data_IF_633196141306
#
_entry.id   IF_633196141306
#
_cell.length_a   1.000
_cell.length_b   1.000
_cell.length_c   1.000
_cell.angle_alpha   90.00
_cell.angle_beta   90.00
_cell.angle_gamma   90.00
#
_symmetry.space_group_name_H-M   'P 1'
#
loop_
_entity.id
_entity.type
_entity.pdbx_description
1 polymer ?
#
# COMPACT_ATOMS: atom_id res chain seq x y z
N UNK A 1 32.55 -16.28 34.37
CA UNK A 1 32.36 -16.47 32.78
C UNK A 1 31.22 -16.16 32.49
N UNK A 2 29.91 -16.37 32.66
CA UNK A 2 28.89 -16.23 32.24
C UNK A 2 28.05 -14.53 31.91
N UNK A 3 28.19 -13.98 33.11
CA UNK A 3 28.02 -12.28 33.14
C UNK A 3 28.44 -11.68 32.00
N UNK A 4 29.39 -11.60 31.36
CA UNK A 4 30.10 -10.95 30.66
C UNK A 4 29.14 -11.02 29.16
N UNK A 5 28.75 -12.34 28.58
CA UNK A 5 27.78 -12.41 27.44
C UNK A 5 26.56 -11.75 27.50
N UNK A 6 25.36 -11.67 28.72
CA UNK A 6 24.32 -11.20 29.06
C UNK A 6 24.39 -9.79 28.52
N UNK A 7 25.64 -8.79 29.13
CA UNK A 7 25.94 -7.64 28.68
C UNK A 7 26.09 -6.87 27.24
N UNK A 8 26.64 -7.51 26.43
CA UNK A 8 26.72 -7.53 25.06
C UNK A 8 25.65 -7.95 23.77
N UNK A 9 24.75 -8.69 24.60
CA UNK A 9 23.05 -9.12 24.00
C UNK A 9 21.95 -7.71 24.47
N UNK A 10 22.78 -7.41 25.26
CA UNK A 10 21.16 -6.05 25.84
C UNK A 10 21.93 -4.53 24.91
N UNK A 11 22.94 -4.66 24.49
CA UNK A 11 22.87 -3.44 23.44
C UNK A 11 22.86 -3.51 21.96
N UNK A 12 22.71 -4.56 21.57
CA UNK A 12 22.62 -4.65 20.18
C UNK A 12 20.66 -4.44 19.63
N UNK A 13 20.00 -4.35 19.96
CA UNK A 13 18.60 -4.17 20.44
C UNK A 13 18.00 -3.14 20.34
N UNK A 14 18.82 -1.87 20.24
CA UNK A 14 18.26 -0.52 20.32
C UNK A 14 18.43 0.54 19.14
N UNK A 15 18.37 -0.23 17.92
CA UNK A 15 18.07 0.62 16.43
C UNK A 15 16.69 0.87 16.93
N UNK A 16 16.72 1.97 17.85
CA UNK A 16 15.12 2.90 17.33
C UNK A 16 14.45 2.94 16.07
N UNK A 17 13.21 2.36 16.25
CA UNK A 17 12.42 2.05 14.94
C UNK A 17 12.19 3.44 13.84
N UNK A 18 12.23 4.61 15.05
CA UNK A 18 12.52 5.92 14.61
C UNK A 18 14.14 6.26 13.38
N UNK A 19 15.07 5.93 13.71
CA UNK A 19 16.40 5.54 12.71
C UNK A 19 16.13 5.25 11.67
N UNK A 20 15.35 3.97 11.09
CA UNK A 20 14.88 3.32 10.23
C UNK A 20 14.06 4.03 9.70
N UNK A 21 12.88 4.32 9.82
CA UNK A 21 11.76 5.12 9.39
C UNK A 21 12.32 7.08 8.77
N UNK A 22 13.52 7.39 9.49
CA UNK A 22 14.40 8.15 8.65
C UNK A 22 14.86 7.99 8.29
N UNK A 23 15.50 6.93 7.84
CA UNK A 23 16.73 6.94 6.69
C UNK A 23 15.44 6.70 5.48
N UNK A 24 14.69 5.42 5.66
CA UNK A 24 13.54 5.56 4.96
C UNK A 24 13.00 6.85 3.86
N UNK A 25 12.89 7.67 5.07
CA UNK A 25 11.92 9.02 4.16
C UNK A 25 13.25 9.73 4.28
N UNK A 26 14.63 9.82 4.06
CA UNK A 26 15.86 10.79 3.63
C UNK A 26 16.04 9.97 2.13
N UNK A 27 15.84 8.68 2.16
CA UNK A 27 16.08 7.97 0.19
C UNK A 27 14.71 8.47 -0.56
N UNK A 28 13.38 8.59 0.15
CA UNK A 28 12.36 9.13 -0.55
C UNK A 28 12.13 10.57 -1.43
N UNK A 29 13.12 11.07 -1.05
CA UNK A 29 13.40 12.52 -1.40
C UNK A 29 13.71 12.56 -2.78
N UNK A 30 13.13 12.99 -3.86
CA UNK A 30 13.72 13.20 -5.21
C UNK A 30 14.82 14.46 -5.16
N UNK A 31 15.95 13.43 -5.87
CA UNK A 31 17.64 14.72 -5.99
C UNK A 31 17.10 15.73 -6.71
N UNK A 32 16.30 15.61 -7.24
CA UNK A 32 15.94 16.82 -8.30
C UNK A 32 15.82 18.30 -7.79
N UNK A 33 14.86 18.57 -6.60
CA UNK A 33 15.48 19.57 -5.29
C UNK A 33 16.43 19.99 -5.57
N UNK A 34 17.39 19.01 -5.82
CA UNK A 34 19.20 20.48 -5.42
C UNK A 34 19.72 21.03 -6.65
N UNK A 35 18.80 20.56 -7.91
CA UNK A 35 19.47 21.16 -9.04
C UNK A 35 18.66 21.92 -9.81
N UNK A 36 17.67 22.57 -9.03
CA UNK A 36 16.99 23.78 -10.20
C UNK A 36 17.60 25.26 -9.53
N UNK A 37 17.94 25.55 -8.98
CA UNK A 37 18.58 26.84 -8.17
C UNK A 37 19.73 27.34 -9.09
N UNK A 38 20.41 26.85 -10.26
CA UNK A 38 21.13 27.80 -10.67
C UNK A 38 21.05 27.49 -12.14
N UNK A 39 20.47 28.85 -13.25
CA UNK A 39 20.38 29.00 -14.27
C UNK A 39 19.14 29.66 -15.02
N UNK A 40 18.73 30.68 -14.42
CA UNK A 40 17.90 31.47 -15.24
C UNK A 40 18.37 33.12 -15.52
N UNK A 41 19.66 32.88 -16.36
CA UNK A 41 20.00 33.94 -16.71
C UNK A 41 19.98 34.21 -18.33
N UNK A 42 18.88 34.79 -18.85
CA UNK A 42 18.49 35.57 -20.05
C UNK A 42 19.16 34.62 -21.40
N UNK A 43 18.04 34.09 -21.90
CA UNK A 43 17.56 33.61 -23.08
C UNK A 43 17.23 34.87 -23.56
N UNK A 44 17.17 35.03 -24.62
CA UNK A 44 16.82 36.12 -26.07
C UNK A 44 15.28 35.46 -25.94
N UNK A 45 14.36 36.49 -25.82
CA UNK A 45 12.81 35.98 -26.40
C UNK A 45 13.39 36.18 -27.39
N UNK A 46 13.72 34.77 -28.32
CA UNK A 46 13.09 34.08 -29.62
C UNK A 46 11.79 33.52 -29.28
N UNK A 47 10.80 34.31 -30.08
CA UNK A 47 9.75 34.07 -30.01
C UNK A 47 9.73 32.34 -31.06
N UNK A 48 9.53 31.82 -30.17
CA UNK A 48 9.58 30.22 -30.74
C UNK A 48 7.71 30.32 -31.15
N UNK A 49 7.41 30.48 -32.33
CA UNK A 49 6.36 30.36 -32.93
C UNK A 49 6.09 28.69 -31.92
N UNK A 50 5.25 28.56 -30.90
CA UNK A 50 4.23 27.39 -30.82
C UNK A 50 3.78 26.69 -31.91
N UNK A 51 4.44 25.62 -32.70
CA UNK A 51 4.09 24.75 -33.76
C UNK A 51 2.44 24.39 -33.36
N UNK A 52 1.73 24.07 -32.15
CA UNK A 52 1.10 23.33 -31.99
C UNK A 52 0.02 24.93 -32.12
N UNK A 53 0.71 26.33 -31.86
CA UNK A 53 -0.84 27.05 -31.43
C UNK A 53 -1.40 27.51 -32.79
N UNK A 54 -0.63 27.00 -34.03
CA UNK A 54 -2.04 26.65 -35.70
C UNK A 54 -2.71 25.66 -35.48
N UNK A 55 -2.33 24.82 -35.00
CA UNK A 55 -3.24 23.72 -34.97
C UNK A 55 -4.19 23.61 -34.03
N UNK A 56 -3.94 24.18 -32.71
CA UNK A 56 -5.07 24.66 -31.96
C UNK A 56 -6.03 26.23 -32.60
N UNK A 57 -5.67 26.81 -33.09
CA UNK A 57 -5.86 27.89 -34.12
C UNK A 57 -7.17 27.13 -35.16
N UNK A 58 -6.68 26.03 -35.58
CA UNK A 58 -7.59 25.37 -36.46
C UNK A 58 -8.83 24.34 -35.75
N UNK A 59 -8.45 23.58 -34.75
CA UNK A 59 -9.67 23.07 -33.52
C UNK A 59 -10.04 24.00 -33.50
N UNK A 60 -10.45 25.73 -32.95
CA UNK A 60 -11.09 26.37 -32.36
C UNK A 60 -12.06 26.67 -33.67
N UNK A 61 -11.42 26.79 -34.92
CA UNK A 61 -12.30 27.33 -35.98
C UNK A 61 -13.11 26.57 -36.62
N UNK A 62 -13.16 25.20 -36.41
CA UNK A 62 -13.64 24.04 -36.53
C UNK A 62 -13.66 23.98 -38.11
N UNK A 63 -12.80 24.58 -38.82
CA UNK A 63 -12.05 24.78 -40.08
C UNK A 63 -11.84 23.38 -40.38
N UNK A 64 -12.85 22.69 -40.99
CA UNK A 64 -12.63 20.94 -41.36
C UNK A 64 -11.59 20.72 -42.39
N UNK A 65 -10.46 19.40 -42.21
CA UNK A 65 -9.72 19.13 -43.31
C UNK A 65 -8.30 18.67 -42.72
N UNK A 66 -7.42 19.23 -41.43
CA UNK A 66 -6.80 18.99 -41.29
C UNK A 66 -6.55 18.12 -39.99
N UNK A 67 -6.64 16.95 -40.42
CA UNK A 67 -6.67 15.88 -39.07
C UNK A 67 -5.07 15.96 -38.76
N UNK A 68 -4.96 15.97 -37.56
CA UNK A 68 -3.39 16.55 -37.04
C UNK A 68 -2.53 14.48 -36.69
N UNK A 69 -1.80 14.25 -37.46
CA UNK A 69 -0.94 12.98 -37.43
C UNK A 69 -0.47 12.94 -36.19
N UNK A 70 -1.14 12.12 -34.95
CA UNK A 70 -0.32 12.28 -33.91
C UNK A 70 0.83 11.47 -34.30
N UNK A 71 2.07 11.57 -33.95
CA UNK A 71 3.45 11.30 -33.92
C UNK A 71 3.39 10.34 -32.57
N UNK A 72 2.62 10.51 -31.55
CA UNK A 72 2.39 9.70 -30.12
C UNK A 72 2.27 7.90 -30.77
N UNK A 73 3.59 7.32 -30.22
CA UNK A 73 3.22 5.82 -30.91
C UNK A 73 2.63 5.01 -29.60
N UNK A 74 1.65 4.60 -29.71
CA UNK A 74 0.92 3.89 -28.77
C UNK A 74 -0.18 3.39 -29.44
N UNK A 75 -1.22 2.33 -28.54
CA UNK A 75 -2.72 1.88 -28.45
C UNK A 75 -3.31 2.99 -28.81
N UNK A 76 -3.22 4.24 -28.32
CA UNK A 76 -4.21 5.30 -28.67
C UNK A 76 -3.81 6.40 -29.71
N UNK A 77 -2.62 6.07 -30.61
CA UNK A 77 -1.53 7.49 -31.48
C UNK A 77 -3.24 7.72 -32.61
N UNK A 78 -3.36 8.42 -32.32
CA UNK A 78 -4.49 9.05 -33.29
C UNK A 78 -5.78 9.47 -32.54
N UNK A 79 -5.74 8.77 -31.24
CA UNK A 79 -6.77 9.40 -30.83
C UNK A 79 -6.88 11.11 -30.04
N UNK A 80 -7.39 12.14 -30.25
CA UNK A 80 -7.67 13.13 -29.86
C UNK A 80 -7.99 13.32 -28.07
N UNK A 81 -8.96 12.56 -28.12
CA UNK A 81 -10.36 12.64 -26.70
C UNK A 81 -9.78 11.01 -26.60
N UNK A 82 -9.52 11.08 -25.48
CA UNK A 82 -9.34 9.38 -24.65
C UNK A 82 -10.80 9.02 -24.05
N UNK A 83 -11.98 8.51 -24.67
CA UNK A 83 -12.43 8.41 -23.65
C UNK A 83 -13.18 7.30 -22.53
N UNK A 84 -12.27 6.38 -22.85
CA UNK A 84 -11.87 5.58 -21.98
C UNK A 84 -11.19 5.62 -20.56
N UNK A 85 -10.68 7.38 -20.60
CA UNK A 85 -9.77 8.11 -19.51
C UNK A 85 -10.56 8.44 -18.89
N UNK A 86 -11.90 9.10 -19.42
CA UNK A 86 -12.91 9.89 -18.84
C UNK A 86 -13.68 8.89 -18.22
N UNK A 87 -14.05 7.47 -18.53
CA UNK A 87 -14.83 6.79 -18.15
C UNK A 87 -13.86 6.19 -17.11
N UNK A 88 -12.77 5.88 -17.19
CA UNK A 88 -12.07 5.38 -15.70
C UNK A 88 -11.89 6.32 -15.11
N UNK A 89 -11.52 7.81 -15.00
CA UNK A 89 -11.96 8.50 -14.16
C UNK A 89 -12.95 8.98 -13.42
N UNK A 90 -14.23 8.55 -13.94
CA UNK A 90 -15.56 8.91 -13.46
C UNK A 90 -15.85 7.54 -12.55
N UNK A 91 -15.50 6.83 -12.88
CA UNK A 91 -15.56 5.41 -12.18
C UNK A 91 -14.75 5.70 -10.91
N UNK A 92 -13.17 5.67 -10.97
CA UNK A 92 -12.86 6.34 -9.92
C UNK A 92 -13.13 7.27 -8.61
N UNK A 93 -13.83 8.42 -9.21
CA UNK A 93 -14.05 9.13 -8.87
C UNK A 93 -15.21 9.41 -8.19
N UNK A 94 -16.31 8.92 -8.55
CA UNK A 94 -17.44 8.77 -7.97
C UNK A 94 -17.88 6.93 -7.44
N UNK A 95 -17.17 5.85 -7.95
CA UNK A 95 -17.74 4.57 -7.07
C UNK A 95 -16.44 4.44 -6.59
N UNK A 96 -15.23 4.04 -7.12
CA UNK A 96 -14.08 2.99 -6.57
C UNK A 96 -13.61 3.66 -4.98
N UNK A 97 -13.53 4.89 -4.93
CA UNK A 97 -13.38 6.14 -3.95
C UNK A 97 -14.53 6.16 -2.83
N UNK A 98 -15.53 6.35 -3.18
CA UNK A 98 -16.48 6.79 -2.20
C UNK A 98 -16.78 4.70 -1.81
N UNK A 99 -16.93 3.78 -2.47
CA UNK A 99 -17.08 2.78 -1.74
C UNK A 99 -16.06 2.32 -0.69
N UNK A 100 -14.43 1.97 -1.42
CA UNK A 100 -13.64 1.87 -0.46
C UNK A 100 -13.78 2.66 0.77
N UNK A 101 -13.92 3.79 0.69
CA UNK A 101 -13.92 4.93 2.25
C UNK A 101 -15.09 4.41 2.69
N UNK A 102 -16.20 4.24 2.44
CA UNK A 102 -16.99 3.59 3.38
C UNK A 102 -16.98 2.48 3.62
N UNK A 103 -16.56 1.21 3.26
CA UNK A 103 -15.78 0.35 3.46
C UNK A 103 -14.89 0.25 4.65
N UNK A 104 -14.24 1.07 4.47
CA UNK A 104 -12.90 1.01 5.63
C UNK A 104 -13.51 1.89 7.02
N UNK A 105 -14.11 2.74 6.56
CA UNK A 105 -15.00 3.45 7.55
C UNK A 105 -15.82 2.49 8.34
N UNK A 106 -16.52 1.62 7.36
CA UNK A 106 -17.45 0.50 8.18
C UNK A 106 -16.68 -0.36 9.14
N UNK A 107 -15.72 -1.18 8.70
CA UNK A 107 -14.90 -1.77 9.15
C UNK A 107 -14.12 -0.97 10.93
N UNK A 108 -13.81 -0.02 10.58
CA UNK A 108 -13.46 0.35 11.70
C UNK A 108 -14.69 1.03 12.72
N UNK A 109 -16.25 1.50 12.42
CA UNK A 109 -17.18 1.45 13.18
C UNK A 109 -17.79 -0.10 13.99
N UNK A 110 -17.53 -0.87 13.08
CA UNK A 110 -18.18 -2.59 13.32
C UNK A 110 -17.12 -2.55 14.58
N UNK A 111 -15.87 -2.27 14.51
CA UNK A 111 -14.50 -2.79 15.26
C UNK A 111 -15.13 -2.28 16.91
N UNK A 112 -15.34 -1.14 16.01
CA UNK A 112 -15.72 0.08 17.63
C UNK A 112 -16.63 -0.39 18.01
N UNK A 113 -18.06 -0.87 17.84
CA UNK A 113 -19.01 -1.45 18.21
C UNK A 113 -18.79 -2.64 18.64
N UNK A 114 -18.43 -3.35 17.89
CA UNK A 114 -18.04 -5.04 18.95
C UNK A 114 -16.97 -5.05 20.31
N UNK A 115 -16.16 -3.67 20.04
CA UNK A 115 -15.51 -3.72 21.26
C UNK A 115 -16.17 -2.99 22.32
N UNK A 116 -17.20 -1.90 22.03
CA UNK A 116 -18.26 -1.15 22.86
C UNK A 116 -19.23 -2.47 23.59
N UNK A 117 -19.51 -3.44 22.91
CA UNK A 117 -20.66 -4.40 23.29
C UNK A 117 -20.23 -5.43 24.18
N UNK A 118 -19.01 -6.39 23.74
CA UNK A 118 -18.32 -7.35 24.43
C UNK A 118 -17.16 -6.92 25.17
N UNK A 119 -16.65 -6.07 25.00
CA UNK A 119 -15.39 -5.33 25.79
C UNK A 119 -14.11 -6.11 25.97
N UNK A 120 -13.18 -6.54 26.88
CA UNK A 120 -11.98 -7.39 27.06
C UNK A 120 -12.51 -8.85 27.01
N UNK A 121 -12.10 -9.93 26.62
CA UNK A 121 -12.27 -11.25 26.50
C UNK A 121 -11.42 -11.87 28.05
N UNK A 122 -11.99 -11.89 28.65
CA UNK A 122 -11.06 -12.13 30.24
C UNK A 122 -10.60 -13.95 29.47
N UNK A 123 -9.41 -14.08 29.97
CA UNK A 123 -8.66 -15.46 30.06
C UNK A 123 -9.45 -15.98 31.01
N UNK A 124 -9.89 -17.14 31.15
CA UNK A 124 -9.96 -18.36 32.25
C UNK A 124 -8.65 -18.47 32.94
N UNK A 125 -8.44 -18.47 34.53
CA UNK A 125 -8.36 -19.12 34.95
C UNK A 125 -6.79 -17.61 35.14
N UNK A 126 -6.96 -16.57 34.70
CA UNK A 126 -6.00 -15.46 34.90
C UNK A 126 -4.56 -15.67 33.70
N UNK A 127 -3.59 -14.50 33.96
CA UNK A 127 -2.60 -14.61 33.57
C UNK A 127 -1.23 -15.48 33.98
N UNK A 128 -1.08 -16.58 32.95
CA UNK A 128 0.14 -17.52 34.17
C UNK A 128 1.22 -16.89 34.39
N UNK A 129 2.36 -16.73 35.54
CA UNK A 129 3.37 -16.23 35.85
C UNK A 129 4.24 -16.47 34.73
N UNK A 130 3.97 -17.69 34.30
CA UNK A 130 5.01 -18.44 33.43
C UNK A 130 5.66 -17.82 32.08
N UNK A 131 5.89 -17.28 31.74
CA UNK A 131 6.70 -16.71 30.51
C UNK A 131 7.26 -17.79 29.77
N UNK A 132 6.56 -18.00 28.51
CA UNK A 132 7.29 -19.17 27.62
C UNK A 132 7.54 -18.07 26.26
N UNK A 133 9.06 -18.22 25.56
CA UNK A 133 9.00 -17.83 24.30
C UNK A 133 8.63 -18.90 23.06
N UNK A 134 7.04 -17.96 22.67
CA UNK A 134 6.77 -18.32 21.45
C UNK A 134 7.07 -18.16 19.97
N UNK A 135 8.26 -16.66 20.27
CA UNK A 135 8.96 -17.07 18.89
C UNK A 135 10.63 -16.34 19.10
N UNK A 136 11.07 -16.58 18.16
CA UNK A 136 12.70 -17.44 18.30
C UNK A 136 12.73 -15.61 17.66
N UNK A 137 13.87 -14.63 18.14
CA UNK A 137 14.18 -13.39 17.91
C UNK A 137 14.60 -13.45 15.95
N UNK A 138 14.52 -14.03 15.52
CA UNK A 138 14.64 -14.37 13.98
C UNK A 138 13.50 -14.39 13.76
N UNK A 139 12.45 -15.24 14.09
CA UNK A 139 10.92 -14.77 13.33
C UNK A 139 10.00 -13.24 13.81
N UNK A 140 10.37 -12.67 15.27
CA UNK A 140 10.19 -11.41 15.35
C UNK A 140 11.05 -10.31 14.31
N UNK A 141 12.25 -10.85 13.70
CA UNK A 141 13.33 -9.60 13.04
C UNK A 141 11.66 -9.83 11.60
N UNK A 142 11.58 -11.23 11.16
CA UNK A 142 10.58 -11.39 9.75
C UNK A 142 9.37 -10.28 10.17
N UNK A 143 8.66 -10.59 11.39
CA UNK A 143 7.09 -10.07 11.71
C UNK A 143 7.51 -8.57 11.37
N UNK A 144 8.07 -7.75 12.12
CA UNK A 144 8.79 -6.40 11.84
C UNK A 144 9.32 -5.65 11.01
N UNK A 145 9.23 -6.37 9.97
CA UNK A 145 10.02 -6.46 8.42
C UNK A 145 8.71 -6.58 7.92
N UNK A 146 8.16 -7.07 7.76
CA UNK A 146 6.50 -7.32 6.93
C UNK A 146 5.93 -6.30 7.24
N UNK A 147 5.97 -6.25 9.14
CA UNK A 147 4.80 -5.15 9.35
C UNK A 147 5.35 -3.51 9.56
N UNK A 148 6.62 -3.16 9.15
CA UNK A 148 7.26 -1.99 8.59
C UNK A 148 6.64 -1.65 7.49
N UNK A 149 7.35 -2.69 6.50
CA UNK A 149 6.91 -2.31 4.94
C UNK A 149 5.45 -1.91 5.12
N UNK A 150 4.45 -3.29 5.18
CA UNK A 150 3.05 -2.83 5.43
C UNK A 150 2.73 -1.79 5.61
N UNK A 151 2.70 -1.14 6.67
CA UNK A 151 2.16 0.30 7.09
C UNK A 151 3.06 1.13 6.49
N UNK A 152 4.05 1.22 6.39
CA UNK A 152 4.94 2.09 5.16
C UNK A 152 3.65 2.19 3.81
N UNK A 153 3.51 0.95 3.27
CA UNK A 153 2.68 0.71 1.94
C UNK A 153 1.40 1.32 2.08
N UNK A 154 0.65 0.86 3.17
CA UNK A 154 -0.45 1.15 4.05
C UNK A 154 -0.75 3.01 3.94
N UNK A 155 -0.40 3.81 4.72
CA UNK A 155 -0.21 5.12 4.42
C UNK A 155 0.01 5.75 3.20
N UNK A 156 0.76 5.21 2.62
CA UNK A 156 0.92 6.14 1.44
C UNK A 156 0.36 5.73 -0.10
N UNK A 157 -0.57 4.53 -0.11
CA UNK A 157 -1.54 3.87 -0.52
C UNK A 157 -2.61 4.78 0.04
N UNK A 158 -3.00 4.65 1.32
CA UNK A 158 -4.41 6.09 1.63
C UNK A 158 -4.17 7.27 1.36
N UNK A 159 -2.83 7.79 0.96
CA UNK A 159 -2.64 9.26 0.93
C UNK A 159 -2.77 9.39 -0.80
N UNK A 160 -2.29 8.26 -1.23
CA UNK A 160 -2.49 8.32 -3.29
C UNK A 160 -4.00 8.07 -3.01
N UNK A 161 -4.79 7.87 -2.83
CA UNK A 161 -6.20 6.89 -2.82
C UNK A 161 -6.96 8.20 -2.17
N UNK A 162 -6.91 8.49 -1.40
CA UNK A 162 -7.71 9.61 -0.37
C UNK A 162 -7.18 10.95 -0.71
N UNK A 163 -6.02 11.41 -0.78
CA UNK A 163 -5.45 12.39 -0.53
C UNK A 163 -6.14 14.02 -1.33
N UNK A 164 -6.82 13.80 -2.12
CA UNK A 164 -7.37 14.67 -3.11
C UNK A 164 -9.05 15.12 -2.22
N UNK A 165 -9.66 14.27 -1.91
CA UNK A 165 -10.78 14.65 -1.09
C UNK A 165 -10.55 14.94 0.22
N UNK A 166 -9.59 14.71 0.67
CA UNK A 166 -9.25 14.65 2.75
C UNK A 166 -8.11 15.75 2.57
N UNK A 167 -6.61 15.64 1.76
CA UNK A 167 -5.82 16.25 2.11
C UNK A 167 -5.57 17.63 1.41
N UNK A 168 -6.25 17.88 0.59
CA UNK A 168 -6.18 18.95 -0.56
C UNK A 168 -6.78 20.18 0.35
N UNK A 169 -8.38 20.04 0.71
CA UNK A 169 -9.10 21.18 1.64
C UNK A 169 -7.84 21.55 2.77
N UNK A 170 -7.07 20.59 3.57
CA UNK A 170 -6.25 20.96 4.65
C UNK A 170 -4.85 21.56 4.70
N UNK A 171 -4.23 21.04 2.99
CA UNK A 171 -2.76 21.46 3.19
C UNK A 171 -2.68 22.31 1.91
N UNK A 172 -3.56 22.27 0.99
CA UNK A 172 -3.49 22.77 0.07
C UNK A 172 -3.22 21.70 -1.10
N UNK A 173 -3.36 22.67 -3.06
CA UNK A 173 -2.73 21.56 -3.82
C UNK A 173 -1.31 21.69 -4.43
N UNK A 174 -0.74 22.59 -4.01
CA UNK A 174 1.18 22.92 -4.00
C UNK A 174 1.71 21.88 -2.84
N UNK A 175 1.09 21.67 -1.50
CA UNK A 175 1.65 20.96 -0.63
C UNK A 175 1.14 19.39 -0.92
N UNK A 176 0.02 19.19 -1.43
CA UNK A 176 -0.22 17.61 -1.48
C UNK A 176 0.46 17.21 -2.84
N UNK A 177 0.32 17.95 -3.96
CA UNK A 177 1.48 17.39 -4.81
C UNK A 177 2.79 17.17 -4.48
N UNK A 178 3.25 17.65 -3.63
CA UNK A 178 4.58 17.39 -3.22
C UNK A 178 4.62 16.14 -2.40
N UNK A 179 4.13 16.05 -1.69
CA UNK A 179 3.83 15.03 -0.81
C UNK A 179 2.88 13.33 -1.57
N UNK A 180 2.15 13.94 -2.58
CA UNK A 180 2.05 12.92 -3.27
C UNK A 180 2.84 12.06 -4.16
N UNK A 181 3.77 13.40 -4.85
CA UNK A 181 4.97 12.53 -5.41
C UNK A 181 6.30 12.08 -4.81
N UNK A 182 6.21 12.30 -3.31
CA UNK A 182 6.83 11.69 -2.58
C UNK A 182 6.17 10.24 -1.98
N UNK A 183 5.25 10.33 -1.76
CA UNK A 183 4.20 8.92 -1.50
C UNK A 183 4.27 7.95 -2.38
N UNK A 184 4.62 8.58 -3.84
CA UNK A 184 4.20 7.82 -4.77
C UNK A 184 5.48 7.17 -5.09
N UNK A 185 6.38 7.28 -5.06
CA UNK A 185 8.26 7.45 -5.21
C UNK A 185 8.43 6.38 -4.44
N UNK A 186 8.42 6.27 -2.96
CA UNK A 186 8.40 5.75 -1.73
C UNK A 186 7.20 4.33 -1.87
N UNK A 187 5.76 4.59 -2.71
CA UNK A 187 5.55 2.81 -2.73
C UNK A 187 5.76 2.52 -3.34
N UNK A 188 6.16 2.84 -4.93
CA UNK A 188 6.79 2.04 -5.86
C UNK A 188 7.92 1.17 -5.44
N UNK A 189 8.81 1.90 -4.69
CA UNK A 189 10.16 1.42 -4.30
C UNK A 189 9.74 0.22 -3.09
N UNK A 190 8.66 0.23 -2.38
CA UNK A 190 8.49 -0.59 -1.39
C UNK A 190 7.98 -1.59 -1.69
N UNK A 191 6.90 -1.83 -2.65
CA UNK A 191 6.35 -2.49 -3.38
C UNK A 191 6.87 -3.81 -3.72
N UNK A 192 7.88 -4.03 -4.70
CA UNK A 192 8.63 -5.16 -5.03
C UNK A 192 9.42 -5.63 -3.23
N UNK A 193 10.00 -4.89 -2.64
CA UNK A 193 10.60 -5.68 -1.48
C UNK A 193 9.08 -6.11 -0.29
N UNK A 194 7.77 -5.60 0.13
CA UNK A 194 6.76 -6.16 0.19
C UNK A 194 6.81 -7.57 0.04
N UNK A 195 7.57 -7.89 -1.76
CA UNK A 195 6.93 -9.29 -2.04
C UNK A 195 8.18 -10.05 -1.41
N UNK A 196 9.23 -9.46 -1.62
CA UNK A 196 10.40 -10.55 -0.49
C UNK A 196 9.97 -10.86 0.97
N UNK A 197 9.44 -9.83 1.64
CA UNK A 197 8.68 -9.86 3.28
C UNK A 197 7.68 -10.49 3.16
N UNK A 198 6.39 -10.83 2.16
CA UNK A 198 5.78 -11.78 2.24
C UNK A 198 6.00 -13.06 1.84
N UNK A 199 7.00 -13.49 1.09
CA UNK A 199 7.71 -14.53 0.67
C UNK A 199 8.78 -15.23 1.83
N UNK A 200 9.03 -14.21 3.01
CA UNK A 200 10.18 -14.86 3.85
C UNK A 200 9.08 -15.01 5.45
N UNK A 201 8.38 -14.51 4.93
CA UNK A 201 7.23 -14.71 6.31
C UNK A 201 6.46 -15.96 6.06
N UNK A 202 5.73 -16.18 4.27
CA UNK A 202 5.42 -17.43 3.87
C UNK A 202 6.17 -18.50 4.43
N UNK A 203 7.69 -18.73 3.85
CA UNK A 203 8.75 -19.65 3.94
C UNK A 203 8.65 -19.95 5.65
N UNK A 204 8.81 -19.14 6.20
CA UNK A 204 9.19 -19.44 7.56
C UNK A 204 7.69 -19.72 8.85
N UNK A 205 6.57 -19.37 8.06
CA UNK A 205 5.16 -19.57 9.12
C UNK A 205 4.52 -20.92 8.35
N UNK A 206 4.37 -21.10 7.33
CA UNK A 206 3.39 -21.70 6.50
C UNK A 206 3.14 -22.97 7.07
N UNK A 207 3.95 -23.58 7.67
CA UNK A 207 3.99 -25.17 7.98
C UNK A 207 3.00 -25.04 9.19
N UNK A 208 3.23 -23.82 10.08
CA UNK A 208 2.34 -23.75 11.45
C UNK A 208 1.09 -23.51 11.15
N UNK A 209 0.73 -22.58 10.24
CA UNK A 209 -0.16 -22.58 9.17
C UNK A 209 -1.35 -23.59 8.84
N UNK A 210 -0.97 -24.62 8.60
CA UNK A 210 -1.58 -25.73 8.02
C UNK A 210 -2.90 -25.97 9.19
N UNK A 211 -3.59 -26.49 7.72
CA UNK A 211 -5.25 -26.43 9.11
C UNK A 211 -5.04 -28.04 9.88
N UNK A 212 -5.35 -28.36 11.45
CA UNK A 212 -5.26 -29.14 12.10
C UNK A 212 -6.79 -29.55 12.53
N UNK A 213 -6.60 -30.28 13.19
CA UNK A 213 -8.51 -30.82 13.77
C UNK A 213 -8.38 -30.02 14.90
N UNK A 214 -9.54 -29.41 14.96
CA UNK A 214 -10.04 -28.92 15.96
C UNK A 214 -10.35 -27.43 15.13
N UNK A 215 -9.56 -26.83 14.58
CA UNK A 215 -9.78 -25.21 13.87
C UNK A 215 -10.72 -25.27 13.30
N UNK A 216 -12.00 -26.08 13.12
CA UNK A 216 -13.11 -25.36 12.41
C UNK A 216 -14.10 -25.46 13.64
N UNK A 217 -13.69 -26.30 14.74
CA UNK A 217 -14.66 -25.97 16.11
C UNK A 217 -14.32 -25.22 16.89
N UNK A 218 -13.22 -24.20 16.69
CA UNK A 218 -12.19 -22.75 17.14
C UNK A 218 -13.23 -21.91 16.31
N UNK A 219 -13.33 -22.04 14.62
CA UNK A 219 -13.95 -21.35 14.29
C UNK A 219 -15.51 -20.88 14.18
N UNK A 220 -16.11 -22.09 14.43
CA UNK A 220 -17.76 -22.03 14.48
C UNK A 220 -18.37 -21.82 16.06
N UNK A 221 -17.33 -21.90 16.94
CA UNK A 221 -17.51 -20.68 18.24
C UNK A 221 -17.09 -19.37 18.14
N UNK A 222 -16.68 -18.73 17.09
CA UNK A 222 -15.91 -17.29 17.11
C UNK A 222 -14.50 -17.34 18.55
N UNK A 223 -13.56 -18.52 18.48
CA UNK A 223 -12.75 -18.54 19.41
C UNK A 223 -13.21 -18.19 20.97
N UNK A 224 -14.55 -18.68 21.00
CA UNK A 224 -14.85 -18.60 22.77
C UNK A 224 -15.66 -17.48 22.69
N UNK A 225 -16.24 -16.77 21.87
CA UNK A 225 -16.84 -15.64 21.46
C UNK A 225 -18.31 -16.28 21.66
N UNK A 226 -19.00 -16.96 21.05
CA UNK A 226 -20.00 -17.70 20.89
C UNK A 226 -19.68 -18.92 22.26
N UNK A 227 -20.93 -18.64 23.08
CA UNK A 227 -21.15 -19.71 24.51
C UNK A 227 -19.82 -19.80 25.21
N UNK A 228 -19.09 -18.83 25.47
CA UNK A 228 -18.56 -18.18 26.66
C UNK A 228 -17.48 -19.43 27.29
N UNK A 229 -17.40 -20.59 26.27
CA UNK A 229 -16.65 -21.54 26.95
C UNK A 229 -15.04 -21.95 26.07
N UNK A 230 -13.96 -21.53 26.26
CA UNK A 230 -12.32 -21.79 26.42
C UNK A 230 -12.41 -22.65 25.38
N UNK A 231 -12.10 -22.68 23.80
CA UNK A 231 -11.68 -23.41 22.94
C UNK A 231 -10.21 -23.74 22.63
N UNK A 232 -9.88 -24.80 23.15
CA UNK A 232 -8.08 -25.64 23.05
C UNK A 232 -8.23 -24.81 21.58
N UNK A 233 -6.85 -24.51 21.00
CA UNK A 233 -6.15 -24.20 20.70
C UNK A 233 -4.60 -25.12 20.22
N UNK A 234 -3.99 -24.68 18.68
CA UNK A 234 -2.94 -25.41 18.50
C UNK A 234 -2.03 -24.38 18.69
N UNK A 235 -0.41 -24.33 18.42
CA UNK A 235 0.32 -23.16 18.84
C UNK A 235 -0.39 -21.38 18.21
N UNK A 236 -0.70 -22.36 16.77
CA UNK A 236 -1.83 -20.93 16.32
C UNK A 236 -2.98 -21.51 16.07
N UNK A 237 -3.95 -20.40 16.22
CA UNK A 237 -5.62 -20.49 16.72
C UNK A 237 -5.90 -20.55 15.29
N UNK A 238 -7.17 -20.71 15.09
CA UNK A 238 -7.89 -20.72 13.81
C UNK A 238 -7.98 -18.94 13.11
N UNK A 239 -7.99 -18.12 14.36
CA UNK A 239 -8.06 -16.57 13.28
C UNK A 239 -6.69 -16.30 13.20
N UNK A 240 -5.44 -17.00 14.38
CA UNK A 240 -4.18 -16.10 13.53
C UNK A 240 -4.18 -17.06 12.24
N UNK A 241 -4.47 -17.94 11.82
CA UNK A 241 -3.92 -19.44 10.87
C UNK A 241 -4.83 -17.97 9.42
N UNK A 242 -6.28 -17.67 10.22
CA UNK A 242 -7.13 -17.09 8.70
C UNK A 242 -6.21 -15.67 8.32
N UNK A 243 -5.95 -15.22 9.30
CA UNK A 243 -4.47 -13.65 8.68
C UNK A 243 -3.59 -13.59 7.96
N UNK A 244 -2.82 -15.23 8.60
CA UNK A 244 -1.84 -15.14 7.89
C UNK A 244 -2.36 -15.94 6.29
N UNK A 245 -2.91 -16.97 6.10
CA UNK A 245 -3.71 -16.99 4.70
C UNK A 245 -4.45 -15.79 4.06
N UNK A 246 -5.02 -14.76 4.92
CA UNK A 246 -4.93 -13.32 4.50
C UNK A 246 -3.84 -12.93 3.57
N UNK A 247 -3.28 -12.68 4.03
CA UNK A 247 -2.18 -11.83 4.28
C UNK A 247 -1.69 -12.16 2.84
N UNK A 248 -1.01 -13.78 2.45
CA UNK A 248 -0.42 -14.69 1.83
C UNK A 248 -1.56 -14.21 0.22
N UNK A 249 -2.38 -14.58 0.61
CA UNK A 249 -3.58 -14.29 -0.91
C UNK A 249 -4.17 -12.89 -0.74
N UNK A 250 -4.02 -12.47 -0.13
CA UNK A 250 -4.91 -11.06 -0.60
C UNK A 250 -3.71 -9.88 -0.76
N UNK A 251 -2.10 -10.12 0.18
CA UNK A 251 -1.05 -9.32 -0.09
C UNK A 251 -0.71 -10.08 -1.48
N UNK A 252 -0.71 -11.19 -2.23
CA UNK A 252 -0.01 -11.61 -3.35
C UNK A 252 -0.81 -11.08 -4.29
N UNK A 253 -2.07 -10.92 -4.33
CA UNK A 253 -3.24 -10.47 -5.10
C UNK A 253 -2.38 -8.68 -5.19
N UNK A 254 -2.68 -7.84 -3.90
CA UNK A 254 -1.71 -6.68 -4.23
C UNK A 254 -0.81 -6.25 -4.99
N UNK A 255 0.40 -7.47 -4.78
CA UNK A 255 1.76 -7.28 -5.28
C UNK A 255 1.61 -7.71 -6.73
N UNK A 256 1.10 -8.80 -7.16
CA UNK A 256 0.85 -9.41 -8.41
C UNK A 256 0.28 -7.57 -9.44
N UNK A 257 -0.88 -7.12 -8.63
CA UNK A 257 -1.22 -5.76 -9.08
C UNK A 257 -0.81 -4.65 -9.28
N UNK A 258 -0.11 -4.52 -8.63
CA UNK A 258 0.81 -3.65 -8.01
C UNK A 258 2.58 -3.34 -8.89
N UNK A 259 2.94 -4.96 -9.33
CA UNK A 259 4.16 -5.23 -10.17
C UNK A 259 3.65 -4.80 -11.32
N UNK A 260 2.55 -5.32 -11.75
CA UNK A 260 1.81 -4.80 -13.34
C UNK A 260 1.57 -2.92 -13.51
N UNK A 261 1.84 -2.46 -12.25
CA UNK A 261 1.63 -0.70 -12.44
C UNK A 261 2.78 -0.50 -12.39
N UNK A 262 3.91 -0.84 -11.81
CA UNK A 262 5.41 -0.57 -11.71
C UNK A 262 5.76 -0.63 -12.77
N UNK A 263 5.56 -1.96 -13.03
CA UNK A 263 6.29 -2.22 -14.41
C UNK A 263 5.23 -2.39 -15.57
N UNK A 264 5.17 -1.66 -16.58
CA UNK A 264 4.52 -1.25 -17.95
C UNK A 264 5.47 -1.82 -19.02
N UNK A 265 6.02 -2.10 -19.17
CA UNK A 265 7.28 -2.71 -19.96
C UNK A 265 6.97 -3.69 -20.60
N UNK A 266 6.04 -4.67 -20.27
CA UNK A 266 5.78 -6.01 -20.71
C UNK A 266 4.54 -5.93 -22.04
N UNK A 267 4.17 -4.50 -22.34
CA UNK A 267 3.19 -4.42 -23.39
C UNK A 267 1.89 -4.59 -22.87
N UNK A 268 1.44 -4.47 -21.63
CA UNK A 268 0.04 -4.19 -21.09
C UNK A 268 -0.82 -3.53 -21.32
N UNK A 269 -1.86 -4.20 -22.30
CA UNK A 269 -2.98 -3.27 -22.65
C UNK A 269 -3.31 -2.11 -21.69
N UNK A 270 -4.58 -0.94 -22.00
CA UNK A 270 -4.90 -0.35 -21.26
C UNK A 270 -6.03 -1.16 -19.72
N UNK A 271 -6.79 -2.06 -20.90
CA UNK A 271 -7.65 -2.94 -19.99
C UNK A 271 -6.80 -3.33 -18.29
N UNK A 272 -5.54 -4.32 -18.71
CA UNK A 272 -4.69 -4.99 -17.49
C UNK A 272 -4.43 -3.79 -16.79
N UNK A 273 -4.62 -2.63 -17.20
CA UNK A 273 -4.26 -1.53 -16.13
C UNK A 273 -5.17 -0.99 -15.28
N UNK A 274 -6.42 -1.14 -16.36
CA UNK A 274 -7.28 -0.92 -15.39
C UNK A 274 -7.85 -1.60 -13.94
N UNK A 275 -7.57 -2.85 -14.62
CA UNK A 275 -7.74 -4.33 -13.83
C UNK A 275 -7.47 -4.20 -12.60
N UNK A 276 -5.44 -3.87 -13.00
CA UNK A 276 -4.97 -3.85 -12.08
C UNK A 276 -5.08 -2.97 -10.96
N UNK A 277 -5.55 -1.56 -10.99
CA UNK A 277 -5.78 -1.15 -10.33
C UNK A 277 -7.13 -0.37 -9.42
N UNK A 278 -8.07 -1.62 -10.06
CA UNK A 278 -9.20 -2.64 -9.11
C UNK A 278 -8.68 -2.91 -8.15
N UNK A 279 -7.79 -3.94 -8.47
CA UNK A 279 -7.88 -5.01 -7.59
C UNK A 279 -6.53 -4.39 -6.78
N UNK A 280 -5.76 -3.48 -7.17
CA UNK A 280 -4.78 -3.30 -6.22
C UNK A 280 -5.57 -1.96 -5.14
N UNK A 281 -6.76 -0.97 -5.81
CA UNK A 281 -7.44 -0.47 -4.50
C UNK A 281 -7.95 -1.42 -3.68
#
# INVERSE_FOLDING_TARGET
MIKKRERISRRMGRISFGGLLAILLLYSLPLEIIAETKGSRDMPSVMVLNPAAELWRDVRQREGGNIGISQVRGVDSGVLINVNGDRWRKFRMEQLIPIGGSILVGVFILLGIFYLLRGKVPIEGGQSDRKLFRYSTYERMIHWFVASIFLFLAITGLILLFGRPVLIPLIGKEAFSVLASACKEGHNLMGPLFLVAVVLIFIRFVRRNIYQRGDLSWLLRGGGIIGNKHVPSNFFNMGEKSMFWLLILVGGLIIASGLVLVFPLFGQGREWMELAHVAHT
#
